data_IF_863982281599
#
_entry.id   IF_863982281599
#
_cell.length_a   1.000
_cell.length_b   1.000
_cell.length_c   1.000
_cell.angle_alpha   90.00
_cell.angle_beta   90.00
_cell.angle_gamma   90.00
#
_symmetry.space_group_name_H-M   'P 1'
#
loop_
_entity.id
_entity.type
_entity.pdbx_description
1 polymer ?
#
# COMPACT_ATOMS: atom_id res chain seq x y z
N UNK A 1 20.69 -31.61 -6.41
CA UNK A 1 20.16 -30.06 -6.91
C UNK A 1 20.26 -29.05 -6.76
N UNK A 2 20.71 -28.35 -7.61
CA UNK A 2 21.32 -27.06 -6.63
C UNK A 2 20.04 -26.45 -6.29
N UNK A 3 19.79 -25.73 -5.31
CA UNK A 3 18.54 -24.81 -5.06
C UNK A 3 18.87 -23.72 -5.43
N UNK A 4 17.80 -23.08 -6.25
CA UNK A 4 18.08 -21.65 -6.44
C UNK A 4 18.45 -20.57 -5.69
N UNK A 5 18.92 -19.77 -5.60
CA UNK A 5 19.25 -18.69 -4.94
C UNK A 5 18.77 -16.91 -5.09
N UNK A 6 18.01 -16.42 -4.41
CA UNK A 6 17.58 -15.53 -4.92
C UNK A 6 18.06 -14.14 -3.43
N UNK A 7 18.77 -12.97 -4.29
CA UNK A 7 18.74 -12.03 -3.48
C UNK A 7 17.19 -10.68 -3.43
N UNK A 8 16.12 -11.03 -2.60
CA UNK A 8 15.55 -10.36 -2.39
C UNK A 8 15.58 -9.13 -1.92
N UNK A 9 15.69 -7.59 -2.80
CA UNK A 9 15.89 -6.52 -2.12
C UNK A 9 14.06 -5.60 -2.29
N UNK A 10 14.07 -5.74 -0.69
CA UNK A 10 12.41 -4.81 -0.70
C UNK A 10 12.56 -4.26 0.46
N UNK A 11 12.03 -3.43 0.96
CA UNK A 11 11.23 -2.87 2.64
C UNK A 11 10.59 -3.98 3.40
N UNK A 12 10.92 -3.96 4.92
CA UNK A 12 10.58 -5.00 5.64
C UNK A 12 10.09 -4.23 7.31
N UNK A 13 9.15 -4.35 7.92
CA UNK A 13 9.07 -4.13 9.36
C UNK A 13 9.84 -3.48 9.53
N UNK A 14 10.78 -2.54 10.36
CA UNK A 14 9.24 -1.70 10.96
C UNK A 14 9.41 -0.31 9.66
N UNK A 15 9.72 -0.67 8.39
CA UNK A 15 9.41 0.55 7.34
C UNK A 15 8.01 0.76 6.91
N UNK A 16 7.63 1.73 7.01
CA UNK A 16 6.30 2.07 6.93
C UNK A 16 5.45 2.60 5.21
N UNK A 17 5.91 1.13 5.30
CA UNK A 17 5.28 0.79 3.69
C UNK A 17 4.29 -0.60 3.55
N UNK A 18 3.30 -0.69 2.84
CA UNK A 18 2.46 -1.74 2.98
C UNK A 18 3.34 -2.99 2.39
N UNK A 19 4.17 -2.82 1.83
CA UNK A 19 5.37 -3.91 1.05
C UNK A 19 6.03 -4.55 1.96
N UNK A 20 6.44 -3.59 3.06
CA UNK A 20 6.83 -4.14 4.13
C UNK A 20 6.33 -5.37 4.61
N UNK A 21 5.19 -5.38 4.83
CA UNK A 21 4.17 -6.19 5.59
C UNK A 21 4.19 -7.62 4.57
N UNK A 22 3.81 -7.30 3.15
CA UNK A 22 3.52 -8.04 2.15
C UNK A 22 5.10 -8.88 2.14
N UNK A 23 6.04 -8.45 1.94
CA UNK A 23 7.08 -9.33 1.76
C UNK A 23 7.61 -10.04 3.17
N UNK A 24 7.44 -9.32 4.51
CA UNK A 24 7.36 -10.45 5.59
C UNK A 24 6.22 -11.75 5.59
N UNK A 25 5.38 -11.34 4.76
CA UNK A 25 3.89 -12.72 4.45
C UNK A 25 4.63 -13.15 3.22
N UNK A 26 5.18 -12.83 2.32
CA UNK A 26 5.47 -13.75 1.41
C UNK A 26 7.18 -14.72 1.54
N UNK A 27 7.75 -14.21 2.10
CA UNK A 27 9.45 -14.55 2.07
C UNK A 27 9.13 -16.35 2.60
N UNK A 28 8.45 -16.50 3.39
CA UNK A 28 8.20 -17.88 4.26
C UNK A 28 8.04 -18.38 3.07
N UNK A 29 7.23 -18.48 2.51
CA UNK A 29 6.83 -19.38 1.18
C UNK A 29 7.70 -19.02 0.28
N UNK A 30 7.93 -18.23 -0.16
CA UNK A 30 9.00 -17.93 -1.07
C UNK A 30 10.20 -18.88 -0.97
N UNK A 31 10.63 -19.00 0.74
CA UNK A 31 11.59 -19.76 1.29
C UNK A 31 11.41 -21.20 0.79
N UNK A 32 10.28 -21.40 0.63
CA UNK A 32 10.16 -23.22 -0.04
C UNK A 32 10.67 -23.00 -1.40
N UNK A 33 11.06 -22.50 -1.99
CA UNK A 33 11.64 -22.53 -3.59
C UNK A 33 12.72 -22.42 -3.72
N UNK A 34 13.62 -21.34 -3.16
CA UNK A 34 14.84 -20.69 -3.31
C UNK A 34 15.61 -20.69 -2.05
N UNK A 35 16.89 -20.34 -1.67
CA UNK A 35 17.81 -20.14 -0.95
C UNK A 35 17.35 -18.10 -1.08
N UNK A 36 16.75 -17.88 -0.12
CA UNK A 36 16.77 -16.21 0.08
C UNK A 36 17.75 -15.42 0.89
N UNK A 37 17.98 -14.67 0.21
CA UNK A 37 19.06 -13.82 1.28
C UNK A 37 18.57 -12.27 1.24
N UNK A 38 17.84 -11.78 2.31
CA UNK A 38 17.04 -10.45 2.43
C UNK A 38 18.42 -9.05 1.66
N UNK A 39 18.25 -8.15 0.70
CA UNK A 39 18.45 -6.70 1.07
C UNK A 39 17.96 -5.75 1.54
N UNK A 40 18.12 -5.19 2.45
CA UNK A 40 17.31 -4.12 3.12
C UNK A 40 18.03 -2.30 3.21
N UNK A 41 17.52 -1.94 3.00
CA UNK A 41 18.01 -0.09 3.40
C UNK A 41 19.35 -0.16 4.33
N UNK A 42 20.44 0.76 4.22
CA UNK A 42 21.11 0.65 4.73
C UNK A 42 20.46 1.15 6.15
N UNK A 43 21.07 0.45 7.12
CA UNK A 43 20.66 1.51 8.51
C UNK A 43 19.52 0.54 9.14
N UNK A 44 18.80 0.35 8.43
CA UNK A 44 17.19 -0.82 8.68
C UNK A 44 17.49 -1.78 9.59
N UNK A 45 16.98 -2.07 10.75
CA UNK A 45 17.36 -3.18 11.25
C UNK A 45 15.22 -3.90 11.63
N UNK A 46 15.52 -4.86 11.42
CA UNK A 46 14.18 -5.92 11.05
C UNK A 46 13.36 -5.93 12.55
N UNK A 47 12.11 -5.15 12.34
CA UNK A 47 11.85 -5.45 13.99
C UNK A 47 11.11 -7.01 13.70
N UNK A 48 11.00 -8.23 12.67
CA UNK A 48 10.45 -9.37 12.88
C UNK A 48 11.58 -10.09 13.39
N UNK A 49 11.34 -11.25 13.99
CA UNK A 49 12.42 -11.55 15.18
C UNK A 49 12.37 -13.01 13.89
N UNK A 50 11.22 -13.52 13.45
CA UNK A 50 11.10 -14.67 12.91
C UNK A 50 11.73 -14.38 11.37
N UNK A 51 11.97 -13.51 10.80
CA UNK A 51 13.02 -13.27 9.58
C UNK A 51 14.22 -13.20 10.13
N UNK A 52 14.78 -12.54 11.04
CA UNK A 52 16.22 -12.48 11.25
C UNK A 52 16.97 -13.23 11.94
N UNK A 53 15.75 -14.65 12.42
CA UNK A 53 16.39 -15.80 12.85
C UNK A 53 16.54 -16.74 12.16
N UNK A 54 15.78 -16.82 10.49
CA UNK A 54 15.67 -17.60 9.19
C UNK A 54 15.90 -17.50 8.06
N UNK A 55 16.34 -15.92 8.34
CA UNK A 55 17.00 -15.42 6.70
C UNK A 55 17.80 -14.35 6.91
N UNK A 56 19.21 -14.49 6.18
CA UNK A 56 20.38 -13.78 5.80
C UNK A 56 19.67 -12.26 5.45
N UNK A 57 19.89 -11.56 6.62
CA UNK A 57 19.88 -10.37 6.22
C UNK A 57 21.10 -9.39 6.16
N UNK A 58 21.29 -8.71 4.71
CA UNK A 58 22.63 -7.60 4.60
C UNK A 58 21.85 -6.58 4.04
N UNK A 59 22.62 -5.07 4.06
CA UNK A 59 22.31 -4.08 3.63
C UNK A 59 22.28 -3.97 2.10
N UNK A 60 22.15 -3.05 1.75
CA UNK A 60 22.08 -2.80 0.17
C UNK A 60 23.02 -2.57 -0.47
N UNK A 61 23.79 -1.70 0.21
CA UNK A 61 25.44 -1.18 -0.28
C UNK A 61 26.27 -2.37 -0.41
N UNK A 62 26.05 -3.29 0.06
CA UNK A 62 26.66 -4.94 0.00
C UNK A 62 26.26 -5.82 -0.91
N UNK A 63 25.33 -5.35 -1.85
CA UNK A 63 24.59 -6.17 -3.20
C UNK A 63 25.83 -6.58 -4.15
N UNK A 64 26.33 -5.31 -4.72
CA UNK A 64 27.67 -5.47 -5.58
C UNK A 64 28.68 -6.62 -5.38
N UNK A 65 29.09 -6.17 -3.89
CA UNK A 65 29.90 -7.39 -3.12
C UNK A 65 29.49 -8.91 -3.67
N UNK A 66 28.73 -8.80 -2.81
CA UNK A 66 27.85 -10.41 -2.77
C UNK A 66 27.95 -10.90 -3.72
N UNK A 67 26.75 -9.89 -5.29
CA UNK A 67 27.12 -10.88 -6.49
C UNK A 67 28.24 -11.23 -7.50
N UNK A 68 29.73 -10.43 -7.01
CA UNK A 68 30.60 -11.03 -7.93
C UNK A 68 31.28 -12.18 -6.81
N UNK A 69 30.44 -12.47 -5.22
CA UNK A 69 31.72 -13.10 -4.36
C UNK A 69 30.73 -14.38 -4.44
N UNK A 70 29.56 -14.59 -4.85
CA UNK A 70 28.34 -16.06 -4.61
C UNK A 70 27.46 -15.31 -5.75
N UNK A 71 27.22 -15.69 -7.08
CA UNK A 71 26.31 -14.84 -7.99
C UNK A 71 24.87 -15.23 -7.24
N UNK A 72 24.02 -14.38 -7.43
CA UNK A 72 22.24 -14.80 -7.42
C UNK A 72 21.94 -15.78 -8.68
N UNK A 73 21.17 -16.70 -8.62
CA UNK A 73 19.99 -17.01 -9.75
C UNK A 73 19.27 -15.95 -10.24
N UNK A 74 18.77 -15.31 -9.15
CA UNK A 74 17.59 -14.08 -9.64
C UNK A 74 18.06 -12.44 -8.52
N UNK A 75 18.11 -11.28 -9.37
CA UNK A 75 17.99 -10.31 -8.29
C UNK A 75 16.30 -9.85 -8.16
N UNK A 76 15.61 -9.78 -6.90
CA UNK A 76 14.24 -9.31 -6.93
C UNK A 76 14.56 -7.84 -6.49
N UNK A 77 13.61 -7.32 -7.02
CA UNK A 77 13.70 -5.62 -6.56
C UNK A 77 12.40 -5.32 -6.01
N UNK A 78 11.29 -4.91 -5.19
CA UNK A 78 10.15 -4.62 -4.86
C UNK A 78 10.30 -3.26 -4.79
N UNK A 79 9.42 -2.84 -5.96
CA UNK A 79 9.03 -1.26 -5.90
C UNK A 79 7.33 -0.59 -5.56
N UNK A 80 7.68 0.10 -5.17
CA UNK A 80 6.33 0.64 -5.02
C UNK A 80 6.47 2.56 -5.23
N UNK A 81 5.17 3.20 -5.19
CA UNK A 81 5.57 4.70 -4.85
C UNK A 81 6.31 5.56 -3.18
N UNK A 82 6.99 5.28 -2.42
CA UNK A 82 7.06 5.61 -1.29
C UNK A 82 8.61 5.82 -1.37
N UNK A 83 9.52 6.35 -0.65
CA UNK A 83 10.82 6.36 -0.33
C UNK A 83 11.60 5.53 0.27
N UNK A 84 10.54 3.92 0.79
CA UNK A 84 11.28 3.10 1.23
C UNK A 84 12.07 2.49 0.09
N UNK A 85 11.71 2.99 -0.67
CA UNK A 85 12.04 2.23 -2.18
C UNK A 85 13.56 3.21 -3.27
N UNK A 86 13.62 3.90 -2.10
CA UNK A 86 15.09 4.53 -2.74
C UNK A 86 16.75 3.72 -3.36
N UNK A 87 16.83 3.01 -1.74
CA UNK A 87 17.82 2.28 -1.97
C UNK A 87 17.88 0.84 -3.08
N UNK A 88 16.70 0.47 -2.88
CA UNK A 88 16.51 -0.51 -3.96
C UNK A 88 16.08 -0.22 -5.24
N UNK A 89 15.55 1.10 -5.60
CA UNK A 89 15.78 1.49 -7.32
C UNK A 89 16.97 1.78 -7.34
N UNK A 90 18.22 2.84 -6.58
CA UNK A 90 19.69 2.77 -6.59
C UNK A 90 20.00 1.80 -7.22
N UNK A 91 19.80 0.60 -6.44
CA UNK A 91 20.72 -1.09 -6.65
C UNK A 91 20.22 -1.49 -7.99
N UNK A 92 18.88 -1.26 -8.45
CA UNK A 92 18.20 -1.91 -9.56
C UNK A 92 18.64 -1.05 -10.62
N UNK A 93 19.30 0.27 -10.49
CA UNK A 93 19.85 0.46 -12.01
C UNK A 93 21.03 0.05 -12.14
N UNK A 94 21.96 -0.29 -11.26
CA UNK A 94 23.37 -0.27 -11.53
C UNK A 94 23.61 -2.06 -11.83
N UNK A 95 22.44 -2.66 -11.15
CA UNK A 95 22.34 -4.36 -11.29
C UNK A 95 20.97 -4.89 -11.50
N UNK A 96 20.74 -4.77 -12.65
CA UNK A 96 18.96 -4.79 -13.34
C UNK A 96 18.86 -6.30 -13.11
N UNK A 97 17.36 -6.58 -12.49
CA UNK A 97 17.02 -7.59 -12.31
C UNK A 97 15.45 -7.31 -12.45
N UNK A 98 14.86 -8.76 -12.11
CA UNK A 98 13.12 -8.75 -11.87
C UNK A 98 12.87 -7.99 -10.70
N UNK A 99 12.07 -6.77 -11.70
CA UNK A 99 11.05 -5.46 -10.84
C UNK A 99 10.12 -6.28 -10.36
N UNK A 100 9.12 -6.04 -9.23
CA UNK A 100 8.12 -6.84 -8.72
C UNK A 100 7.33 -4.93 -8.04
N UNK A 101 6.56 -5.00 -9.94
CA UNK A 101 6.31 -3.51 -9.18
C UNK A 101 4.37 -3.45 -8.73
N UNK A 102 4.95 -2.81 -7.33
CA UNK A 102 3.40 -2.36 -6.29
C UNK A 102 2.47 -1.23 -7.00
N UNK A 103 3.02 -0.64 -7.93
CA UNK A 103 2.51 0.66 -8.12
C UNK A 103 2.82 1.00 -9.36
N UNK A 104 1.84 1.47 -10.37
CA UNK A 104 2.47 1.82 -11.55
C UNK A 104 2.32 3.24 -11.90
N UNK A 105 1.92 3.93 -11.23
CA UNK A 105 2.31 5.66 -10.58
C UNK A 105 3.39 5.83 -10.26
N UNK A 106 4.21 5.89 -10.22
CA UNK A 106 5.72 5.94 -9.26
C UNK A 106 6.00 7.78 -8.95
N UNK A 107 5.00 8.80 -9.35
CA UNK A 107 5.34 10.39 -9.39
C UNK A 107 5.95 10.69 -8.05
N UNK A 108 5.27 10.07 -6.94
CA UNK A 108 5.86 10.32 -5.51
C UNK A 108 6.79 10.19 -5.01
N UNK A 109 7.06 8.74 -5.41
CA UNK A 109 8.75 8.41 -5.43
C UNK A 109 9.95 8.98 -6.26
N UNK A 110 9.22 9.41 -7.95
CA UNK A 110 9.82 10.20 -8.25
C UNK A 110 10.49 11.60 -8.41
N UNK A 111 9.66 12.61 -7.62
CA UNK A 111 9.83 13.97 -7.22
C UNK A 111 10.63 13.71 -5.98
N UNK A 112 10.22 12.95 -4.99
CA UNK A 112 11.44 12.45 -3.36
C UNK A 112 12.67 11.99 -3.76
N UNK A 113 12.36 10.97 -4.66
CA UNK A 113 13.93 10.49 -5.35
C UNK A 113 15.39 11.54 -5.57
N UNK A 114 14.21 12.05 -6.75
CA UNK A 114 14.94 13.84 -7.29
C UNK A 114 15.28 14.83 -6.30
N UNK A 115 14.36 14.61 -5.33
CA UNK A 115 14.87 16.51 -4.33
C UNK A 115 16.08 15.48 -3.28
N UNK A 116 15.70 14.37 -2.70
CA UNK A 116 16.29 13.94 -1.53
C UNK A 116 17.73 12.78 -2.03
N UNK A 117 17.58 12.47 -2.73
CA UNK A 117 18.69 11.11 -3.44
C UNK A 117 19.73 11.94 -3.91
N UNK A 118 19.12 12.21 -5.05
CA UNK A 118 19.82 12.89 -6.57
C UNK A 118 20.30 14.30 -6.08
N UNK A 119 19.54 14.78 -4.71
CA UNK A 119 19.69 16.37 -4.62
C UNK A 119 18.98 17.54 -5.98
N UNK A 120 18.86 16.88 -6.78
CA UNK A 120 18.35 17.78 -7.98
C UNK A 120 16.87 18.00 -8.17
N UNK A 121 15.99 18.38 -7.70
CA UNK A 121 14.87 18.45 -7.78
C UNK A 121 13.92 18.69 -9.35
N UNK A 122 15.15 19.67 -9.82
CA UNK A 122 14.89 20.31 -11.25
C UNK A 122 15.01 19.23 -12.25
N UNK A 123 15.61 17.27 -11.89
CA UNK A 123 15.83 16.79 -13.18
C UNK A 123 14.17 15.59 -12.72
N UNK A 124 13.51 15.83 -12.20
CA UNK A 124 12.34 15.30 -11.93
C UNK A 124 11.56 16.37 -13.02
N UNK A 125 11.56 17.47 -12.92
CA UNK A 125 10.67 18.34 -13.95
C UNK A 125 11.17 18.11 -15.61
N UNK A 126 12.49 18.40 -15.50
CA UNK A 126 13.39 17.53 -16.74
C UNK A 126 12.56 16.38 -17.39
N UNK A 127 12.58 15.20 -16.83
CA UNK A 127 12.17 14.05 -16.95
C UNK A 127 10.76 13.75 -17.39
N UNK A 128 9.73 14.55 -16.44
CA UNK A 128 8.29 14.59 -16.67
C UNK A 128 8.48 15.28 -18.23
N UNK A 129 8.92 16.66 -18.63
CA UNK A 129 9.13 17.08 -20.24
C UNK A 129 9.41 16.82 -21.09
N UNK A 130 10.43 15.29 -21.35
CA UNK A 130 11.14 15.28 -21.80
C UNK A 130 9.91 13.83 -22.17
N UNK A 131 9.66 13.33 -21.18
CA UNK A 131 8.84 12.35 -21.79
C UNK A 131 7.32 12.40 -21.80
N UNK A 132 6.84 13.72 -21.34
CA UNK A 132 5.11 14.27 -21.34
C UNK A 132 5.28 15.32 -22.28
N UNK A 133 6.08 15.79 -22.43
CA UNK A 133 5.87 17.51 -23.31
C UNK A 133 6.09 18.29 -22.27
N UNK A 134 4.91 19.52 -22.75
CA UNK A 134 4.64 20.46 -21.63
C UNK A 134 4.23 20.19 -21.02
N UNK A 135 2.47 19.53 -20.69
CA UNK A 135 1.72 18.96 -19.71
C UNK A 135 2.76 18.51 -18.69
N UNK A 136 3.38 17.28 -18.83
CA UNK A 136 3.97 16.79 -17.77
C UNK A 136 4.90 17.86 -17.20
N UNK A 137 5.69 19.01 -17.72
CA UNK A 137 6.29 19.51 -17.04
C UNK A 137 5.55 20.48 -15.88
N UNK A 138 4.42 20.94 -16.74
CA UNK A 138 3.16 21.94 -15.74
C UNK A 138 2.96 21.27 -14.62
N UNK A 139 2.49 19.57 -14.64
CA UNK A 139 2.08 18.88 -13.47
C UNK A 139 3.85 18.84 -12.52
N UNK A 140 4.65 18.52 -12.75
CA UNK A 140 5.52 18.20 -12.18
C UNK A 140 5.93 19.51 -11.36
N UNK A 141 5.97 20.64 -12.39
CA UNK A 141 5.81 22.38 -11.15
C UNK A 141 4.77 22.26 -10.60
N UNK A 142 3.22 21.52 -10.34
CA UNK A 142 2.34 21.66 -9.65
C UNK A 142 2.92 20.94 -8.39
N UNK A 143 3.16 19.79 -8.49
CA UNK A 143 3.87 18.89 -7.39
C UNK A 143 4.88 19.24 -6.83
N UNK A 144 5.92 19.92 -6.96
CA UNK A 144 7.35 20.87 -6.59
C UNK A 144 6.24 21.51 -5.76
N UNK A 145 5.29 22.39 -5.46
CA UNK A 145 4.25 23.29 -5.33
C UNK A 145 3.72 22.55 -4.31
N UNK A 146 3.27 21.69 -3.86
CA UNK A 146 2.02 20.23 -3.15
C UNK A 146 0.98 21.04 -3.95
N UNK A 147 0.62 21.35 -4.83
CA UNK A 147 -0.36 21.42 -5.63
C UNK A 147 -0.75 19.70 -6.50
N UNK A 148 -1.10 18.88 -5.39
CA UNK A 148 -2.11 17.39 -5.84
C UNK A 148 -2.95 17.96 -6.90
N UNK A 149 -2.79 16.77 -8.40
CA UNK A 149 -4.09 16.68 -9.41
C UNK A 149 -3.51 15.58 -9.20
N UNK A 150 -5.33 15.47 -9.85
CA UNK A 150 -5.43 14.04 -10.34
C UNK A 150 -5.17 13.35 -11.37
N UNK A 151 -4.89 14.99 -12.56
CA UNK A 151 -3.99 14.39 -13.49
C UNK A 151 -2.87 13.74 -13.72
N UNK A 152 -2.37 14.36 -12.35
CA UNK A 152 -0.55 13.19 -12.18
C UNK A 152 -1.17 11.78 -12.53
N UNK A 153 -2.13 10.92 -12.51
CA UNK A 153 -2.40 9.73 -12.08
C UNK A 153 -2.04 9.45 -13.64
N UNK A 154 -1.62 10.00 -15.12
CA UNK A 154 -1.98 10.34 -16.26
C UNK A 154 -0.77 9.99 -16.63
N UNK A 155 0.77 10.34 -15.94
CA UNK A 155 1.84 10.29 -16.01
C UNK A 155 2.78 9.33 -14.83
N UNK A 156 2.64 8.09 -15.61
CA UNK A 156 3.09 7.14 -14.41
C UNK A 156 4.27 6.89 -14.02
N UNK A 157 5.41 7.77 -15.04
CA UNK A 157 6.74 7.82 -14.36
C UNK A 157 7.65 5.93 -13.97
N UNK A 158 6.65 5.17 -14.32
CA UNK A 158 7.50 4.01 -14.20
C UNK A 158 8.38 3.72 -15.35
N UNK A 159 8.35 4.20 -16.67
CA UNK A 159 9.30 4.24 -17.55
C UNK A 159 10.54 3.69 -17.47
N UNK A 160 11.66 4.83 -16.47
CA UNK A 160 12.94 4.03 -16.19
C UNK A 160 13.11 2.83 -15.42
N UNK A 161 11.96 2.69 -14.79
CA UNK A 161 11.86 1.50 -13.97
C UNK A 161 11.63 0.38 -14.76
N UNK A 162 10.74 0.23 -15.86
CA UNK A 162 10.39 -0.71 -16.60
C UNK A 162 11.61 -1.20 -17.53
N UNK A 163 12.52 0.06 -17.97
CA UNK A 163 13.44 0.13 -18.40
C UNK A 163 14.73 -0.63 -18.10
N UNK A 164 14.71 -0.73 -16.76
CA UNK A 164 15.72 -1.49 -15.92
C UNK A 164 15.67 -2.55 -15.96
N UNK A 165 14.33 -3.06 -15.92
CA UNK A 165 14.12 -4.48 -15.63
C UNK A 165 14.45 -5.52 -16.46
N UNK A 166 14.87 -6.88 -15.94
CA UNK A 166 15.19 -7.62 -16.87
C UNK A 166 13.86 -8.99 -17.07
N UNK A 167 12.85 -8.26 -16.19
CA UNK A 167 11.51 -9.34 -15.90
C UNK A 167 10.65 -8.29 -15.07
N UNK A 168 9.49 -8.59 -15.39
CA UNK A 168 8.48 -8.17 -14.33
C UNK A 168 7.37 -8.87 -14.00
N UNK A 169 7.27 -8.73 -12.63
CA UNK A 169 6.22 -9.08 -11.82
C UNK A 169 5.14 -7.86 -11.30
N UNK A 170 3.72 -8.07 -11.89
CA UNK A 170 2.56 -7.07 -11.37
C UNK A 170 1.78 -8.22 -10.66
N UNK A 171 0.74 -7.65 -9.70
CA UNK A 171 -0.52 -8.00 -9.64
C UNK A 171 -1.69 -8.00 -9.91
N UNK A 172 -2.38 -7.77 -11.32
CA UNK A 172 -3.21 -7.21 -12.14
C UNK A 172 -3.04 -7.19 -13.23
N UNK A 173 -3.85 -7.26 -13.94
CA UNK A 173 -4.01 -7.33 -15.77
C UNK A 173 -3.56 -6.55 -15.77
N UNK A 174 -4.56 -5.23 -15.57
CA UNK A 174 -4.42 -3.73 -16.04
C UNK A 174 -3.31 -3.03 -15.78
N UNK A 175 -2.40 -3.71 -15.03
CA UNK A 175 -0.94 -3.40 -14.45
C UNK A 175 -0.28 -3.46 -15.87
N UNK A 176 -0.29 -4.84 -15.90
CA UNK A 176 0.03 -5.85 -16.76
C UNK A 176 0.35 -5.10 -18.54
N UNK A 177 -1.06 -4.46 -18.65
CA UNK A 177 -1.39 -4.24 -19.97
C UNK A 177 -1.14 -2.70 -19.81
N UNK A 178 -0.81 -2.38 -19.28
CA UNK A 178 -0.31 -0.65 -19.24
C UNK A 178 1.06 -0.91 -19.18
N UNK A 179 1.71 -2.07 -18.77
CA UNK A 179 3.63 -2.12 -19.21
C UNK A 179 3.95 -2.18 -20.37
N UNK A 180 2.69 -3.61 -20.38
CA UNK A 180 3.38 -4.18 -21.88
C UNK A 180 2.97 -3.09 -23.25
N UNK A 181 2.33 -1.85 -22.67
CA UNK A 181 1.96 -1.02 -23.54
C UNK A 181 2.99 0.18 -23.56
N UNK A 182 4.07 0.44 -22.57
CA UNK A 182 4.90 0.87 -22.50
C UNK A 182 6.25 0.15 -22.67
N UNK A 183 6.26 -1.03 -22.61
CA UNK A 183 7.62 -1.85 -22.77
C UNK A 183 7.24 -3.36 -23.65
N UNK A 184 6.82 -3.40 -24.58
CA UNK A 184 5.97 -4.42 -25.32
C UNK A 184 7.37 -5.78 -25.24
N UNK A 185 8.64 -5.83 -25.33
CA UNK A 185 9.28 -6.96 -25.07
C UNK A 185 9.73 -7.34 -23.99
N UNK A 186 9.42 -6.51 -22.84
CA UNK A 186 10.12 -6.78 -21.65
C UNK A 186 9.12 -8.57 -20.88
N UNK A 187 9.66 -9.40 -20.38
CA UNK A 187 8.71 -10.90 -19.39
C UNK A 187 8.15 -9.91 -18.86
N UNK A 188 6.89 -10.52 -18.85
CA UNK A 188 6.13 -9.84 -17.51
C UNK A 188 5.19 -11.12 -17.21
N UNK A 189 4.63 -11.53 -15.91
CA UNK A 189 3.95 -12.01 -15.13
C UNK A 189 2.92 -11.30 -14.28
N UNK A 190 1.58 -11.80 -14.18
CA UNK A 190 0.89 -11.54 -13.19
C UNK A 190 0.62 -12.29 -12.14
N UNK A 191 1.19 -12.08 -11.21
CA UNK A 191 1.01 -12.74 -9.82
C UNK A 191 0.39 -12.19 -8.71
N UNK A 192 -0.76 -12.63 -8.85
CA UNK A 192 -1.72 -12.07 -7.38
C UNK A 192 -1.22 -12.01 -6.41
N UNK A 193 -1.28 -11.05 -5.49
CA UNK A 193 -0.75 -10.57 -4.47
C UNK A 193 -1.29 -11.58 -3.05
N UNK A 194 -0.54 -12.57 -2.69
CA UNK A 194 -1.09 -13.50 -1.72
C UNK A 194 -1.11 -12.68 -0.51
N UNK A 195 -1.74 -13.08 0.55
CA UNK A 195 -2.33 -12.30 1.85
C UNK A 195 -2.76 -13.59 2.87
N UNK A 196 -2.28 -13.28 3.87
CA UNK A 196 -3.26 -14.60 5.22
C UNK A 196 -5.02 -14.45 5.19
N UNK A 197 -5.22 -15.05 5.07
CA UNK A 197 -6.86 -15.83 5.33
C UNK A 197 -7.50 -14.88 6.64
N UNK A 198 -7.95 -13.94 6.78
CA UNK A 198 -8.18 -13.74 7.97
C UNK A 198 -9.04 -14.66 9.07
N UNK A 199 -9.47 -14.66 10.45
CA UNK A 199 -9.65 -15.60 11.18
C UNK A 199 -11.53 -14.97 10.86
N UNK A 200 -12.67 -15.70 10.98
CA UNK A 200 -13.84 -15.32 11.19
C UNK A 200 -13.90 -14.76 12.53
N UNK A 201 -13.81 -13.41 12.71
CA UNK A 201 -14.83 -12.94 14.20
C UNK A 201 -16.20 -12.62 13.96
N UNK A 202 -16.42 -12.54 15.46
CA UNK A 202 -18.25 -13.04 15.88
C UNK A 202 -18.48 -11.40 15.45
N UNK A 203 -19.24 -10.64 14.81
CA UNK A 203 -19.74 -9.36 14.40
C UNK A 203 -20.18 -8.92 15.84
N UNK A 204 -21.14 -9.61 16.52
CA UNK A 204 -21.35 -9.42 18.10
C UNK A 204 -20.49 -9.23 18.96
N UNK A 205 -19.38 -9.64 19.33
CA UNK A 205 -17.86 -9.58 20.05
C UNK A 205 -17.49 -8.58 19.34
N UNK A 206 -17.04 -8.28 18.34
CA UNK A 206 -16.54 -6.80 17.72
C UNK A 206 -17.27 -5.81 17.81
N UNK A 207 -18.68 -5.59 18.43
CA UNK A 207 -19.28 -4.61 18.46
C UNK A 207 -19.35 -3.78 20.20
N UNK A 208 -20.06 -4.98 20.69
CA UNK A 208 -19.36 -4.89 22.02
C UNK A 208 -18.12 -4.62 22.86
N UNK A 209 -16.92 -5.25 22.15
CA UNK A 209 -15.74 -4.54 21.97
C UNK A 209 -15.51 -2.98 21.41
N UNK A 210 -16.20 -2.98 20.65
CA UNK A 210 -15.93 -1.11 20.39
C UNK A 210 -17.12 -0.08 20.88
N UNK A 211 -18.18 -0.98 21.88
CA UNK A 211 -19.53 -0.05 22.34
C UNK A 211 -20.74 0.50 21.55
N UNK A 212 -20.11 -0.36 20.20
CA UNK A 212 -21.23 0.07 19.38
C UNK A 212 -22.44 -0.83 19.93
N UNK A 213 -23.73 0.12 19.66
CA UNK A 213 -25.16 -0.93 19.40
C UNK A 213 -25.40 -2.09 18.46
N UNK A 214 -25.89 -2.73 18.73
CA UNK A 214 -26.47 -3.73 17.80
C UNK A 214 -27.10 -3.51 16.30
N UNK A 215 -28.01 -2.30 16.42
CA UNK A 215 -28.79 -1.41 15.66
C UNK A 215 -27.88 -0.29 15.13
N UNK A 216 -26.92 -0.22 15.37
CA UNK A 216 -25.92 1.05 14.59
C UNK A 216 -25.58 0.36 13.20
N UNK A 217 -26.05 0.74 12.29
CA UNK A 217 -25.38 0.71 10.68
C UNK A 217 -23.87 1.23 11.15
N UNK A 218 -22.77 0.23 10.82
CA UNK A 218 -21.52 0.76 10.57
C UNK A 218 -21.02 0.61 9.70
N UNK A 219 -20.83 1.63 8.72
CA UNK A 219 -20.01 2.03 7.50
C UNK A 219 -18.81 1.83 7.89
N UNK A 220 -18.24 1.22 6.96
CA UNK A 220 -16.48 1.39 7.14
C UNK A 220 -15.13 1.62 6.18
N UNK A 221 -14.20 2.87 6.49
CA UNK A 221 -13.17 2.73 5.60
C UNK A 221 -11.92 2.14 6.13
N UNK A 222 -10.90 1.84 5.50
CA UNK A 222 -9.86 1.37 6.37
C UNK A 222 -8.60 1.92 5.52
N UNK A 223 -7.33 1.94 6.20
CA UNK A 223 -6.02 2.52 5.47
C UNK A 223 -5.86 4.21 5.65
N UNK A 224 -4.87 4.40 5.22
CA UNK A 224 -4.63 5.99 5.08
C UNK A 224 -5.49 6.44 4.31
N UNK A 225 -5.76 7.28 5.32
CA UNK A 225 -7.33 8.35 4.51
C UNK A 225 -6.59 9.75 4.03
N UNK A 226 -6.64 9.67 2.40
CA UNK A 226 -6.85 10.69 2.01
C UNK A 226 -7.65 10.94 0.48
N UNK A 227 -7.31 12.11 -0.02
CA UNK A 227 -8.53 12.93 -1.05
C UNK A 227 -8.77 11.21 -1.97
N UNK A 228 -7.62 10.71 -2.30
CA UNK A 228 -8.53 9.70 -2.91
C UNK A 228 -8.86 8.37 -2.42
N UNK A 229 -9.11 7.98 -1.87
CA UNK A 229 -10.24 7.65 -0.92
C UNK A 229 -11.77 7.52 -0.94
N UNK A 230 -12.00 8.67 -1.49
CA UNK A 230 -13.58 9.22 -2.31
C UNK A 230 -14.35 9.06 -0.46
N UNK A 231 -13.81 9.42 -0.03
CA UNK A 231 -14.36 9.75 1.26
C UNK A 231 -15.57 10.68 1.35
N UNK A 232 -16.05 11.64 0.29
CA UNK A 232 -16.43 12.64 0.26
C UNK A 232 -18.21 12.15 -0.31
N UNK A 233 -18.16 11.34 -1.63
CA UNK A 233 -19.50 10.62 -1.85
C UNK A 233 -20.16 9.66 -0.82
N UNK A 234 -19.19 8.99 0.15
CA UNK A 234 -19.56 7.96 1.19
C UNK A 234 -20.27 9.05 2.34
N UNK A 235 -19.93 10.21 2.70
CA UNK A 235 -20.36 11.06 3.24
C UNK A 235 -21.63 11.29 2.93
N UNK A 236 -21.69 11.31 1.60
CA UNK A 236 -23.14 11.84 1.19
C UNK A 236 -23.97 10.91 1.12
N UNK A 237 -23.58 9.27 1.15
CA UNK A 237 -24.90 8.50 1.60
C UNK A 237 -25.10 8.29 3.21
N UNK A 238 -23.97 8.43 3.41
CA UNK A 238 -24.31 8.24 5.62
C UNK A 238 -25.19 9.29 5.79
N UNK A 239 -25.14 10.84 5.12
CA UNK A 239 -26.07 11.42 4.98
C UNK A 239 -27.65 11.39 4.88
N UNK A 240 -27.88 10.64 3.69
CA UNK A 240 -29.42 10.51 3.42
C UNK A 240 -29.58 9.02 3.94
N UNK A 241 -29.07 8.49 4.69
CA UNK A 241 -28.80 6.95 5.21
C UNK A 241 -29.82 7.31 6.88
N UNK A 242 -29.02 8.60 7.41
CA UNK A 242 -29.62 9.53 8.96
C UNK A 242 -31.07 10.13 8.26
N UNK A 243 -31.34 10.58 7.19
CA UNK A 243 -31.93 11.42 6.88
C UNK A 243 -33.80 10.71 6.51
N UNK A 244 -33.00 9.05 6.17
CA UNK A 244 -34.17 8.31 5.84
C UNK A 244 -34.27 7.51 7.64
N UNK A 245 -33.87 7.94 8.70
CA UNK A 245 -34.16 7.49 10.15
C UNK A 245 -32.99 6.44 10.22
N UNK A 246 -32.24 5.75 9.54
CA UNK A 246 -31.34 4.28 10.05
C UNK A 246 -29.93 5.16 10.79
N UNK A 247 -29.79 4.19 12.06
CA UNK A 247 -28.71 4.87 13.38
C UNK A 247 -27.58 4.74 12.38
N UNK A 248 -27.16 5.45 11.77
CA UNK A 248 -25.79 4.89 10.79
C UNK A 248 -24.62 6.18 11.40
N UNK A 249 -23.74 5.13 11.31
CA UNK A 249 -22.88 6.05 11.75
C UNK A 249 -20.86 5.36 10.55
N UNK A 250 -20.05 5.73 10.58
CA UNK A 250 -18.97 5.92 10.05
C UNK A 250 -17.59 5.98 10.35
N UNK A 251 -17.37 4.97 10.43
CA UNK A 251 -15.81 4.90 11.04
C UNK A 251 -14.58 4.87 9.72
N UNK A 252 -13.65 5.89 9.75
CA UNK A 252 -12.77 6.02 8.97
C UNK A 252 -11.80 5.66 9.52
N UNK A 253 -11.27 4.59 9.34
CA UNK A 253 -10.06 3.18 10.69
C UNK A 253 -8.98 3.69 10.03
N UNK A 254 -7.85 4.57 10.27
CA UNK A 254 -6.56 4.73 10.01
C UNK A 254 -5.76 5.90 10.00
N UNK A 255 -4.46 6.27 9.68
CA UNK A 255 -4.02 7.25 9.47
C UNK A 255 -4.86 8.45 8.42
N UNK A 256 -4.19 9.67 8.84
CA UNK A 256 -5.04 11.00 7.53
C UNK A 256 -4.16 11.46 7.58
N UNK A 257 -4.11 11.72 5.62
CA UNK A 257 -2.90 12.78 5.02
C UNK A 257 -3.03 14.44 5.62
N UNK A 258 -1.94 14.60 5.96
CA UNK A 258 -2.13 16.10 6.49
C UNK A 258 -2.37 17.24 5.54
N UNK A 259 -2.34 16.68 4.38
CA UNK A 259 -2.95 18.07 3.05
C UNK A 259 -4.59 17.51 2.85
N UNK A 260 -4.92 16.80 3.61
CA UNK A 260 -6.43 16.14 3.43
C UNK A 260 -7.47 17.16 4.81
N UNK A 261 -7.97 17.74 3.95
CA UNK A 261 -9.23 18.43 5.12
C UNK A 261 -10.45 17.69 5.48
N UNK A 262 -9.83 16.36 6.00
CA UNK A 262 -11.23 15.77 6.49
C UNK A 262 -12.29 16.48 7.20
N UNK A 263 -11.52 16.96 8.82
CA UNK A 263 -12.13 17.72 9.39
C UNK A 263 -13.26 18.40 8.99
N UNK A 264 -12.87 19.23 8.19
CA UNK A 264 -13.92 20.72 7.01
C UNK A 264 -14.56 19.67 6.65
N UNK A 265 -14.54 18.74 5.72
CA UNK A 265 -15.24 17.96 4.96
C UNK A 265 -16.30 17.27 5.94
N UNK A 266 -16.33 16.70 6.82
CA UNK A 266 -17.26 16.16 8.21
C UNK A 266 -17.75 17.17 8.55
N UNK A 267 -17.55 18.41 8.86
CA UNK A 267 -18.06 19.35 9.31
C UNK A 267 -19.12 20.29 8.00
N UNK A 268 -18.78 20.35 6.88
CA UNK A 268 -19.29 20.82 6.08
C UNK A 268 -20.51 19.57 5.56
N UNK A 269 -20.64 18.75 5.86
CA UNK A 269 -21.37 17.32 5.84
C UNK A 269 -22.51 17.21 6.66
N UNK A 270 -21.79 17.83 7.97
CA UNK A 270 -22.94 18.16 9.70
C UNK A 270 -22.80 16.92 10.16
N UNK A 271 -21.77 16.10 9.91
CA UNK A 271 -21.96 14.35 10.15
C UNK A 271 -20.73 14.33 11.70
N UNK A 272 -20.35 15.29 12.34
CA UNK A 272 -19.44 15.08 13.45
C UNK A 272 -19.80 14.85 14.55
N UNK A 273 -21.02 14.18 14.52
CA UNK A 273 -21.44 13.10 15.75
C UNK A 273 -21.86 11.66 14.91
N UNK A 274 -22.11 11.56 13.59
CA UNK A 274 -22.06 10.41 12.60
C UNK A 274 -20.68 9.82 12.29
N UNK A 275 -19.23 10.49 12.45
CA UNK A 275 -18.05 10.14 11.89
C UNK A 275 -17.28 9.84 12.92
N UNK A 276 -16.83 8.69 13.16
CA UNK A 276 -15.04 8.32 13.55
C UNK A 276 -14.06 8.33 12.53
N UNK A 277 -13.09 9.03 13.09
CA UNK A 277 -11.98 9.26 12.95
C UNK A 277 -10.81 8.39 13.78
N UNK A 278 -10.41 7.26 13.51
CA UNK A 278 -8.97 6.57 14.53
C UNK A 278 -7.95 6.67 14.71
N UNK A 279 -7.65 7.31 13.67
CA UNK A 279 -5.47 6.77 13.50
C UNK A 279 -5.27 5.82 13.11
N UNK A 280 -3.99 5.94 13.24
CA UNK A 280 -3.68 4.19 13.18
C UNK A 280 -4.27 3.45 14.48
N UNK A 281 -4.20 2.11 14.16
CA UNK A 281 -4.75 1.02 14.90
C UNK A 281 -3.90 0.05 14.75
N UNK A 282 -3.63 -0.39 15.68
CA UNK A 282 -3.18 -1.88 16.18
C UNK A 282 -3.56 -2.83 15.33
N UNK A 283 -3.22 -3.89 14.74
CA UNK A 283 -4.06 -4.83 13.93
C UNK A 283 -5.35 -5.73 14.38
N UNK A 284 -5.35 -5.97 16.12
CA UNK A 284 -5.91 -6.53 16.17
C UNK A 284 -7.49 -5.60 16.65
N UNK A 285 -7.37 -4.12 16.57
CA UNK A 285 -8.58 -3.01 16.85
C UNK A 285 -8.89 -2.57 15.09
N UNK A 286 -7.86 -3.19 14.14
CA UNK A 286 -7.66 -2.71 13.00
C UNK A 286 -9.35 -3.95 12.48
N UNK A 287 -8.45 -4.92 13.22
CA UNK A 287 -9.76 -6.69 12.55
C UNK A 287 -10.98 -6.46 13.27
N UNK A 288 -11.17 -6.07 14.49
CA UNK A 288 -12.26 -5.60 15.55
C UNK A 288 -13.57 -5.00 14.40
N UNK A 289 -12.60 -3.23 14.16
CA UNK A 289 -13.64 -2.64 13.02
C UNK A 289 -13.91 -3.49 11.77
N UNK A 290 -12.95 -3.82 11.29
CA UNK A 290 -13.75 -5.23 9.88
C UNK A 290 -14.88 -5.99 10.24
N UNK A 291 -14.80 -6.47 11.46
CA UNK A 291 -15.32 -7.81 11.72
C UNK A 291 -17.04 -6.94 12.26
N UNK A 292 -17.18 -6.07 12.80
CA UNK A 292 -18.13 -4.85 13.48
C UNK A 292 -19.06 -4.21 12.18
N UNK A 293 -18.52 -3.53 10.88
CA UNK A 293 -18.66 -3.25 10.04
C UNK A 293 -19.99 -3.91 9.43
N UNK A 294 -21.29 -3.04 9.34
CA UNK A 294 -22.09 -3.96 7.95
C UNK A 294 -21.53 -4.20 6.76
N UNK A 295 -21.31 -2.69 6.22
CA UNK A 295 -20.91 -2.24 4.88
C UNK A 295 -18.67 -1.95 4.87
N UNK A 296 -18.17 -2.43 4.29
CA UNK A 296 -16.75 -2.01 3.83
C UNK A 296 -16.87 -1.10 2.71
N UNK A 297 -16.31 -0.33 3.03
CA UNK A 297 -15.66 1.14 1.58
C UNK A 297 -14.42 1.35 1.20
N UNK A 298 -13.92 0.59 0.38
CA UNK A 298 -12.54 0.63 -0.13
C UNK A 298 -12.81 1.54 -1.43
N UNK A 299 -13.04 2.62 -1.89
CA UNK A 299 -13.16 3.83 -3.14
C UNK A 299 -11.97 4.10 -3.38
N UNK A 300 -11.66 4.14 -4.11
CA UNK A 300 -10.15 4.94 -4.56
C UNK A 300 -9.93 5.27 -6.59
N UNK A 301 -10.33 6.65 -6.59
CA UNK A 301 -10.19 7.76 -7.80
C UNK A 301 -9.83 8.63 -7.72
N UNK A 302 -8.58 9.15 -8.62
CA UNK A 302 -7.61 8.37 -9.73
C UNK A 302 -7.33 7.04 -9.06
N UNK A 303 -6.78 5.74 -9.89
CA UNK A 303 -5.75 4.60 -9.47
C UNK A 303 -4.38 5.17 -10.26
N UNK A 304 -3.75 4.86 -9.37
CA UNK A 304 -2.54 4.83 -9.80
C UNK A 304 -1.50 3.07 -10.60
N UNK A 305 -2.83 2.32 -10.30
CA UNK A 305 -2.40 0.96 -10.47
C UNK A 305 -2.11 0.11 -9.35
N UNK A 306 -2.09 0.74 -7.71
CA UNK A 306 -1.94 0.03 -6.52
C UNK A 306 -2.53 -1.29 -6.48
N UNK A 307 -2.00 -1.88 -5.60
CA UNK A 307 -2.50 -3.43 -5.39
C UNK A 307 -2.88 -3.15 -4.09
N UNK A 308 -4.20 -3.49 -3.19
CA UNK A 308 -4.12 -3.05 -2.09
C UNK A 308 -4.43 -4.16 -1.09
N UNK A 309 -3.74 -4.42 -0.10
CA UNK A 309 -3.43 -5.71 0.96
C UNK A 309 -5.00 -5.19 1.75
N UNK A 310 -5.09 -4.23 2.17
CA UNK A 310 -6.43 -3.71 3.05
C UNK A 310 -7.71 -4.52 2.54
N UNK A 311 -7.73 -4.35 0.98
CA UNK A 311 -9.16 -4.34 0.55
C UNK A 311 -9.16 -6.43 0.58
N UNK A 312 -7.90 -6.74 0.28
CA UNK A 312 -7.81 -8.46 0.10
C UNK A 312 -8.29 -8.98 1.55
N UNK A 313 -7.70 -8.02 2.65
CA UNK A 313 -8.18 -8.65 4.12
C UNK A 313 -9.52 -8.11 4.34
N UNK A 314 -10.07 -6.97 4.18
CA UNK A 314 -12.37 -6.36 3.75
C UNK A 314 -12.71 -8.09 3.18
N UNK A 315 -12.09 -8.56 1.92
CA UNK A 315 -13.03 -9.45 1.71
C UNK A 315 -12.64 -10.99 2.26
N UNK A 316 -11.20 -10.93 2.52
CA UNK A 316 -11.16 -12.03 3.39
C UNK A 316 -11.82 -12.48 4.47
N UNK A 317 -12.50 -10.94 5.29
CA UNK A 317 -12.88 -11.10 6.55
C UNK A 317 -14.08 -11.30 6.25
N UNK A 318 -14.94 -11.99 4.64
CA UNK A 318 -16.08 -11.70 4.49
C UNK A 318 -17.22 -10.61 4.49
N UNK A 319 -16.76 -9.34 4.83
CA UNK A 319 -17.57 -8.18 4.96
C UNK A 319 -18.21 -7.84 3.47
N UNK A 320 -19.52 -7.43 3.27
CA UNK A 320 -19.71 -6.50 2.14
C UNK A 320 -19.06 -6.17 1.78
N UNK A 321 -18.52 -5.54 0.66
CA UNK A 321 -17.46 -4.48 0.03
C UNK A 321 -17.73 -3.53 -0.96
N UNK A 322 -17.79 -2.23 -0.94
CA UNK A 322 -17.85 -1.27 -1.90
C UNK A 322 -16.67 -0.67 -2.44
N UNK A 323 -16.34 -0.73 -4.17
CA UNK A 323 -14.89 -0.59 -4.39
C UNK A 323 -15.39 0.29 -5.51
N UNK A 324 -14.38 0.86 -6.22
CA UNK A 324 -14.48 1.45 -7.05
C UNK A 324 -14.25 0.78 -8.51
N UNK A 325 -15.02 1.01 -9.77
CA UNK A 325 -14.68 0.19 -10.99
C UNK A 325 -14.10 0.60 -11.48
N UNK A 326 -12.61 0.56 -11.55
CA UNK A 326 -11.09 0.88 -11.92
C UNK A 326 -10.19 0.23 -11.55
N UNK A 327 -9.38 0.00 -12.52
CA UNK A 327 -8.16 -0.71 -12.92
C UNK A 327 -8.10 -1.79 -12.00
N UNK A 328 -7.51 -2.35 -11.12
CA UNK A 328 -7.39 -3.45 -10.73
C UNK A 328 -8.75 -4.28 -10.04
N UNK A 329 -9.20 -2.87 -9.39
CA UNK A 329 -10.35 -3.49 -8.70
C UNK A 329 -12.18 -3.62 -9.54
N UNK A 330 -11.64 -3.08 -10.84
CA UNK A 330 -12.75 -3.61 -12.00
C UNK A 330 -12.49 -5.25 -12.52
N UNK A 331 -11.37 -5.74 -11.84
CA UNK A 331 -11.18 -7.28 -12.26
C UNK A 331 -11.48 -8.03 -11.53
N UNK A 332 -12.21 -7.52 -10.19
CA UNK A 332 -13.04 -8.37 -9.20
C UNK A 332 -14.00 -9.50 -9.92
N UNK A 333 -14.24 -10.74 -9.38
CA UNK A 333 -15.41 -11.25 -9.95
C UNK A 333 -16.50 -10.53 -9.92
N UNK A 334 -18.01 -10.75 -10.57
CA UNK A 334 -18.94 -10.50 -10.30
C UNK A 334 -19.25 -11.29 -8.78
N UNK A 335 -19.78 -10.82 -8.02
CA UNK A 335 -20.61 -11.23 -6.50
C UNK A 335 -18.86 -11.23 -5.85
N UNK A 336 -18.16 -10.50 -5.98
CA UNK A 336 -17.18 -10.51 -4.89
C UNK A 336 -16.75 -9.32 -4.26
N UNK A 337 -17.77 -7.87 -4.81
CA UNK A 337 -17.58 -6.67 -4.30
C UNK A 337 -18.68 -6.07 -5.03
N UNK A 338 -19.58 -4.91 -4.80
CA UNK A 338 -20.44 -4.02 -4.83
C UNK A 338 -19.39 -2.62 -5.77
N UNK A 339 -19.29 -2.62 -7.27
CA UNK A 339 -18.17 -1.87 -8.02
C UNK A 339 -19.21 -0.35 -8.20
N UNK A 340 -18.52 0.20 -8.05
CA UNK A 340 -19.28 2.18 -7.84
C UNK A 340 -18.39 2.32 -8.98
N UNK A 341 -19.19 2.68 -9.94
CA UNK A 341 -18.49 3.64 -11.20
C UNK A 341 -18.12 5.04 -10.70
N UNK A 342 -16.72 5.38 -10.63
CA UNK A 342 -16.01 6.88 -10.50
C UNK A 342 -17.06 7.81 -11.24
N UNK A 343 -17.23 8.67 -10.50
CA UNK A 343 -18.26 10.07 -11.24
C UNK A 343 -19.18 10.73 -10.65
N UNK A 344 -19.72 11.96 -11.06
CA UNK A 344 -20.91 12.57 -10.17
C UNK A 344 -21.85 11.80 -9.14
N UNK A 345 -22.20 10.71 -9.83
CA UNK A 345 -22.94 9.41 -9.41
C UNK A 345 -22.87 8.13 -8.39
N UNK A 346 -21.37 8.69 -7.95
CA UNK A 346 -20.49 7.84 -7.22
C UNK A 346 -21.40 7.59 -5.53
N UNK A 347 -22.00 8.64 -5.04
CA UNK A 347 -22.90 9.15 -3.92
C UNK A 347 -24.22 8.61 -4.04
N UNK A 348 -24.91 8.63 -5.06
CA UNK A 348 -26.42 7.60 -5.56
C UNK A 348 -26.10 6.17 -5.01
N UNK A 349 -25.08 5.79 -5.96
CA UNK A 349 -24.61 4.06 -6.24
C UNK A 349 -24.46 4.11 -4.92
N UNK A 350 -23.61 4.48 -4.07
CA UNK A 350 -23.54 4.15 -2.65
C UNK A 350 -24.30 3.96 -2.05
N UNK A 351 -25.47 4.82 -1.73
CA UNK A 351 -26.57 5.07 -0.89
C UNK A 351 -27.31 3.38 -1.44
N UNK A 352 -27.62 3.69 -2.92
CA UNK A 352 -28.19 2.39 -3.63
C UNK A 352 -27.80 0.82 -3.05
N UNK A 353 -26.55 0.78 -2.85
CA UNK A 353 -25.77 -0.20 -2.36
C UNK A 353 -26.04 -0.32 -0.93
N UNK A 354 -25.97 0.60 -0.34
CA UNK A 354 -25.91 0.64 1.39
C UNK A 354 -27.39 0.28 1.52
N UNK A 355 -28.92 0.69 0.79
CA UNK A 355 -30.13 0.36 1.20
C UNK A 355 -30.64 -1.49 0.45
N UNK A 356 -29.50 -1.51 -0.49
CA UNK A 356 -30.03 -3.25 -0.96
C UNK A 356 -29.37 -4.03 0.16
N UNK A 357 -28.25 -3.75 0.52
CA UNK A 357 -27.56 -4.53 1.39
C UNK A 357 -28.19 -4.91 2.94
N UNK A 358 -28.59 -3.20 3.35
CA UNK A 358 -28.88 -3.39 4.74
C UNK A 358 -30.55 -3.89 4.44
N UNK A 359 -31.31 -3.80 3.59
CA UNK A 359 -32.92 -4.71 3.07
C UNK A 359 -32.74 -6.08 2.72
N UNK A 360 -31.78 -6.56 2.30
CA UNK A 360 -31.54 -7.95 1.74
C UNK A 360 -30.03 -8.56 2.87
N UNK A 361 -30.37 -8.93 3.66
CA UNK A 361 -28.89 -9.54 4.65
C UNK A 361 -28.03 -10.53 4.18
N UNK A 362 -29.48 -11.50 3.67
CA UNK A 362 -29.24 -12.96 2.35
C UNK A 362 -28.07 -12.30 1.56
N UNK A 363 -28.21 -11.01 0.36
CA UNK A 363 -27.20 -10.88 -0.31
C UNK A 363 -26.10 -10.34 -0.03
N UNK A 364 -25.96 -9.40 1.21
CA UNK A 364 -25.14 -9.25 2.55
C UNK A 364 -23.78 -10.05 2.61
N UNK A 365 -24.62 -11.24 3.55
CA UNK A 365 -23.84 -12.50 3.34
C UNK A 365 -23.63 -13.37 2.11
N UNK A 366 -24.31 -13.08 1.35
CA UNK A 366 -23.77 -14.01 -0.39
C UNK A 366 -22.75 -13.51 -0.98
N UNK A 367 -22.75 -11.81 -0.64
CA UNK A 367 -21.38 -11.06 -1.12
C UNK A 367 -20.20 -11.29 -0.27
N UNK A 368 -19.70 -10.92 1.03
CA UNK A 368 -19.19 -11.42 2.10
C UNK A 368 -18.60 -12.96 1.86
N UNK A 369 -19.70 -13.76 1.53
CA UNK A 369 -19.18 -14.96 1.57
C UNK A 369 -18.08 -15.93 0.14
N UNK A 370 -18.94 -15.21 -1.06
CA UNK A 370 -17.60 -15.20 -2.29
C UNK A 370 -16.56 -14.29 -2.24
N UNK A 371 -16.81 -13.41 -1.49
CA UNK A 371 -15.36 -12.28 -0.96
C UNK A 371 -14.67 -13.31 -0.17
N UNK A 372 -14.46 -13.77 0.24
CA UNK A 372 -13.94 -14.36 1.29
C UNK A 372 -13.36 -15.84 0.70
N UNK A 373 -14.30 -16.36 -0.46
CA UNK A 373 -14.41 -17.72 -1.42
C UNK A 373 -13.11 -17.56 -1.88
N UNK A 374 -13.27 -16.34 -2.88
CA UNK A 374 -12.04 -15.45 -3.57
C UNK A 374 -10.94 -15.69 -3.32
N UNK A 375 -10.71 -14.77 -1.74
CA UNK A 375 -8.94 -14.72 -1.38
C UNK A 375 -8.36 -15.69 -0.97
N UNK A 376 -10.03 -16.76 -0.45
CA UNK A 376 -9.32 -18.09 -0.16
C UNK A 376 -8.66 -18.80 -1.44
N UNK A 377 -9.68 -18.89 -2.29
CA UNK A 377 -8.80 -19.61 -3.84
C UNK A 377 -7.69 -19.12 -4.46
N UNK A 378 -8.05 -17.23 -4.86
CA UNK A 378 -6.85 -16.96 -5.95
C UNK A 378 -5.47 -16.06 -5.08
N UNK A 379 -5.76 -15.61 -4.15
CA UNK A 379 -5.09 -14.62 -3.32
C UNK A 379 -4.10 -15.50 -2.12
N UNK A 380 -3.49 -17.17 -2.13
CA UNK A 380 -2.94 -17.53 -1.36
C UNK A 380 -1.63 -17.03 -1.32
N UNK A 381 -0.68 -16.98 -0.13
CA UNK A 381 0.87 -16.80 -0.27
C UNK A 381 1.38 -17.93 -0.84
N UNK A 382 1.23 -19.20 -0.78
CA UNK A 382 1.38 -20.13 -1.58
C UNK A 382 1.68 -20.04 -3.17
N UNK A 383 0.17 -19.68 -3.45
CA UNK A 383 0.44 -19.56 -5.12
C UNK A 383 0.74 -18.58 -5.16
N UNK A 384 1.00 -17.20 -4.68
CA UNK A 384 2.11 -16.09 -4.74
C UNK A 384 3.64 -16.44 -5.14
N UNK A 385 3.96 -16.97 -3.88
CA UNK A 385 4.92 -17.73 -3.97
C UNK A 385 5.37 -18.94 -4.91
N UNK A 386 4.44 -19.45 -5.80
CA UNK A 386 4.68 -20.36 -6.77
C UNK A 386 5.01 -19.71 -7.93
N UNK A 387 3.94 -18.53 -7.98
CA UNK A 387 3.86 -17.68 -9.29
C UNK A 387 5.12 -16.88 -9.49
N UNK A 388 5.98 -16.63 -8.66
CA UNK A 388 7.13 -15.47 -8.60
C UNK A 388 7.76 -16.90 -9.08
N UNK A 389 8.65 -18.25 -8.57
CA UNK A 389 9.30 -19.16 -8.42
C UNK A 389 8.84 -19.67 -10.07
N UNK A 390 7.73 -19.71 -10.83
CA UNK A 390 7.67 -20.26 -12.12
C UNK A 390 8.64 -19.29 -12.99
N UNK A 391 7.87 -17.77 -12.25
CA UNK A 391 8.05 -16.91 -13.29
C UNK A 391 9.75 -16.46 -13.56
N UNK A 392 10.51 -16.51 -12.09
CA UNK A 392 11.78 -16.79 -11.59
C UNK A 392 12.50 -18.07 -12.73
N UNK A 393 12.17 -18.81 -12.84
CA UNK A 393 12.49 -20.10 -13.55
C UNK A 393 12.10 -20.06 -14.70
N UNK A 394 10.79 -19.75 -15.18
CA UNK A 394 11.17 -19.36 -16.55
C UNK A 394 11.89 -18.19 -17.43
N UNK A 395 12.41 -17.47 -16.57
CA UNK A 395 13.19 -16.25 -17.10
C UNK A 395 14.30 -16.55 -17.41
N UNK A 396 15.24 -17.75 -16.05
CA UNK A 396 16.65 -17.40 -15.94
C UNK A 396 16.73 -18.89 -16.41
N UNK A 397 15.95 -19.79 -16.67
CA UNK A 397 16.23 -21.38 -17.09
C UNK A 397 16.40 -22.38 -15.84
N UNK A 398 16.34 -21.83 -14.73
CA UNK A 398 15.81 -23.00 -13.67
C UNK A 398 15.81 -23.87 -13.92
N UNK A 399 16.01 -25.46 -13.28
CA UNK A 399 15.09 -26.41 -13.60
C UNK A 399 13.49 -26.67 -12.61
N UNK A 400 13.28 -27.41 -13.19
CA UNK A 400 11.88 -27.55 -12.58
C UNK A 400 11.36 -27.17 -11.20
N UNK A 401 10.66 -26.28 -10.70
CA UNK A 401 9.90 -25.55 -10.02
C UNK A 401 9.28 -26.82 -8.80
N UNK A 402 10.11 -26.91 -7.75
CA UNK A 402 10.09 -27.81 -6.81
C UNK A 402 10.22 -27.42 -5.55
N UNK A 403 8.89 -27.37 -4.07
CA UNK A 403 9.24 -27.12 -2.92
C UNK A 403 10.65 -27.73 -2.59
N UNK A 404 11.20 -27.32 -2.13
CA UNK A 404 12.62 -27.83 -1.78
C UNK A 404 12.29 -27.98 0.27
N UNK A 405 11.36 -26.99 0.23
CA UNK A 405 10.97 -27.32 2.02
C UNK A 405 9.56 -27.40 1.62
N UNK A 406 9.10 -28.44 2.72
CA UNK A 406 7.30 -28.98 2.71
C UNK A 406 6.50 -27.82 3.50
N UNK A 407 7.69 -27.31 4.44
CA UNK A 407 6.91 -25.94 5.62
C UNK A 407 7.32 -24.90 4.76
N UNK A 408 6.03 -23.69 5.37
CA UNK A 408 7.32 -22.35 5.15
C UNK A 408 7.67 -22.01 6.23
N UNK A 409 8.80 -21.58 6.64
CA UNK A 409 9.99 -20.98 6.84
C UNK A 409 8.72 -20.47 8.45
N UNK A 410 8.42 -19.67 8.11
CA UNK A 410 7.27 -19.32 9.29
C UNK A 410 6.05 -19.24 9.23
N UNK A 411 4.95 -18.99 10.32
CA UNK A 411 3.81 -18.43 9.57
C UNK A 411 3.23 -17.28 9.74
N UNK A 412 2.98 -16.41 8.72
CA UNK A 412 2.44 -15.06 8.98
C UNK A 412 1.24 -14.88 10.26
N UNK A 413 0.36 -15.57 10.00
CA UNK A 413 -1.10 -16.02 10.58
C UNK A 413 -0.32 -16.10 12.13
N UNK A 414 0.69 -17.05 12.76
CA UNK A 414 0.91 -16.56 14.00
C UNK A 414 1.93 -15.26 14.35
N UNK A 415 1.13 -14.73 15.38
CA UNK A 415 1.40 -13.53 15.70
C UNK A 415 3.11 -13.94 16.71
N UNK A 416 3.71 -12.78 16.32
CA UNK A 416 5.59 -12.35 17.35
C UNK A 416 4.21 -11.08 17.57
N UNK A 417 4.12 -10.88 18.99
CA UNK A 417 3.46 -9.64 19.57
C UNK A 417 4.87 -8.32 19.72
N UNK A 418 4.20 -7.25 19.06
CA UNK A 418 4.93 -5.95 18.77
C UNK A 418 5.32 -5.77 20.33
N UNK A 419 6.46 -5.42 20.75
CA UNK A 419 6.77 -4.47 21.72
C UNK A 419 5.57 -3.32 22.07
N UNK A 420 4.77 -3.91 23.17
CA UNK A 420 3.75 -1.65 23.28
C UNK A 420 4.97 -0.95 23.32
N UNK A 421 4.79 -0.16 22.39
CA UNK A 421 5.52 1.30 22.78
C UNK A 421 4.77 2.00 23.62
N UNK A 422 5.46 2.74 25.27
CA UNK A 422 4.93 3.39 26.30
C UNK A 422 3.64 4.45 25.59
N UNK A 423 2.81 4.48 25.86
CA UNK A 423 1.50 5.49 25.63
C UNK A 423 2.45 6.95 25.26
N UNK A 424 2.37 7.46 24.10
CA UNK A 424 2.81 8.58 23.87
C UNK A 424 2.29 9.54 25.37
N UNK A 425 2.85 10.60 25.95
CA UNK A 425 2.68 11.93 26.30
C UNK A 425 1.74 12.47 26.49
N UNK A 426 0.29 12.83 26.74
CA UNK A 426 -0.41 13.63 26.63
C UNK A 426 0.39 15.41 26.16
N UNK A 427 0.12 15.56 25.05
CA UNK A 427 0.88 17.10 24.42
C UNK A 427 0.49 18.19 25.51
N UNK A 428 1.53 18.79 26.39
CA UNK A 428 0.98 19.58 26.75
C UNK A 428 1.28 20.88 25.98
N UNK A 429 0.25 21.58 26.11
CA UNK A 429 -0.01 23.09 25.31
C UNK A 429 1.08 24.04 25.69
N UNK A 430 2.01 24.33 24.56
CA UNK A 430 2.92 25.18 24.60
C UNK A 430 4.31 24.23 24.22
N UNK A 431 4.60 23.90 22.82
CA UNK A 431 6.08 23.64 21.97
C UNK A 431 6.10 24.61 20.88
N UNK A 432 7.07 26.01 20.94
CA UNK A 432 6.84 26.31 19.99
C UNK A 432 7.75 25.27 18.41
N UNK A 433 6.81 25.91 17.36
CA UNK A 433 6.90 25.38 16.03
C UNK A 433 8.54 25.60 15.41
N UNK A 434 8.94 24.63 14.87
CA UNK A 434 10.09 24.90 14.62
C UNK A 434 10.33 25.89 13.42
N UNK A 435 11.12 26.52 12.73
CA UNK A 435 10.96 27.34 11.98
C UNK A 435 10.56 26.67 10.27
N UNK A 436 10.10 27.39 9.49
CA UNK A 436 9.24 26.39 8.14
C UNK A 436 10.81 26.30 7.28
N UNK A 437 11.35 25.02 7.14
CA UNK A 437 12.25 24.45 5.97
C UNK A 437 12.25 24.95 4.81
N UNK A 438 13.08 25.20 4.18
CA UNK A 438 13.05 25.51 2.40
C UNK A 438 11.99 24.64 1.91
N UNK A 439 11.28 25.72 0.61
CA UNK A 439 10.30 24.77 -0.35
C UNK A 439 10.72 23.51 -0.98
N UNK A 440 11.95 22.96 -0.96
CA UNK A 440 12.09 21.42 -1.63
C UNK A 440 12.15 20.28 -0.36
N UNK A 441 12.21 20.64 0.83
CA UNK A 441 12.16 20.15 2.23
C UNK A 441 10.93 19.97 2.44
N UNK A 442 9.92 21.23 2.72
CA UNK A 442 8.37 21.11 2.70
C UNK A 442 7.72 20.23 1.48
N UNK A 443 7.65 20.22 0.17
CA UNK A 443 7.43 19.52 -0.85
C UNK A 443 7.95 17.90 -0.54
N UNK A 444 8.97 17.88 -0.03
CA UNK A 444 9.41 16.32 0.18
C UNK A 444 8.91 15.62 1.67
N UNK A 445 8.80 16.48 2.60
CA UNK A 445 7.88 16.12 3.90
C UNK A 445 6.45 15.73 3.50
N UNK A 446 5.84 16.60 2.73
CA UNK A 446 4.18 16.52 2.13
C UNK A 446 4.34 15.21 0.99
N UNK A 447 4.83 15.24 0.53
CA UNK A 447 4.75 13.88 -0.61
C UNK A 447 4.97 12.60 0.12
N UNK A 448 5.96 12.69 1.11
CA UNK A 448 5.79 11.35 2.24
C UNK A 448 5.12 11.53 2.96
N UNK A 449 4.16 12.50 3.59
CA UNK A 449 3.23 12.62 4.05
C UNK A 449 1.94 12.04 3.39
N UNK A 450 1.51 12.31 2.23
CA UNK A 450 0.89 11.36 1.51
C UNK A 450 0.18 10.44 1.48
N UNK A 451 1.48 9.80 1.15
CA UNK A 451 1.89 7.87 1.79
C UNK A 451 1.78 7.61 2.75
N UNK A 452 1.15 8.10 3.81
CA UNK A 452 0.73 7.64 5.44
C UNK A 452 1.72 7.78 6.39
N UNK A 453 2.47 8.26 5.96
CA UNK A 453 4.08 8.67 7.10
C UNK A 453 3.29 9.85 8.01
N UNK A 454 3.61 9.08 9.28
CA UNK A 454 3.01 10.06 10.45
C UNK A 454 4.20 10.69 11.27
N UNK A 455 3.83 11.48 12.10
CA UNK A 455 5.05 12.04 13.38
C UNK A 455 5.27 10.94 14.06
N UNK A 456 4.76 9.90 14.24
CA UNK A 456 5.42 8.56 14.79
C UNK A 456 6.81 8.07 14.13
N UNK A 457 6.62 8.41 13.09
CA UNK A 457 8.08 7.98 12.02
C UNK A 457 9.15 8.82 12.97
N UNK A 458 9.32 8.59 13.73
CA UNK A 458 10.77 9.05 14.50
C UNK A 458 12.12 9.29 13.78
N UNK A 459 12.50 8.04 13.28
CA UNK A 459 13.57 8.02 12.42
C UNK A 459 13.62 8.58 11.42
N UNK A 460 12.43 8.60 9.81
CA UNK A 460 12.75 9.14 9.14
C UNK A 460 12.28 10.88 9.44
N UNK A 461 11.88 11.24 10.45
CA UNK A 461 11.83 12.67 10.76
C UNK A 461 12.96 13.34 11.33
N UNK A 462 13.69 12.51 12.11
CA UNK A 462 15.40 12.76 12.62
C UNK A 462 16.12 13.17 11.83
N UNK A 463 16.21 11.67 10.48
CA UNK A 463 17.25 11.61 9.57
C UNK A 463 16.75 12.65 8.54
N UNK A 464 16.05 12.72 8.24
CA UNK A 464 15.23 14.38 7.82
C UNK A 464 15.63 16.00 8.43
N UNK A 465 15.37 15.77 10.00
CA UNK A 465 15.63 16.69 10.08
C UNK A 465 17.51 16.90 10.40
N UNK A 466 18.21 16.25 11.08
CA UNK A 466 19.39 15.99 10.77
C UNK A 466 20.04 16.37 9.75
N UNK A 467 19.53 15.56 8.51
CA UNK A 467 19.55 15.84 6.94
C UNK A 467 19.62 17.75 6.92
N UNK A 468 18.57 18.48 7.11
CA UNK A 468 18.35 19.55 7.35
C UNK A 468 19.56 20.53 7.76
N UNK A 469 19.85 19.70 9.00
CA UNK A 469 20.65 20.34 10.22
C UNK A 469 22.08 20.50 9.27
N UNK A 470 22.78 19.23 8.41
CA UNK A 470 23.81 19.01 7.73
C UNK A 470 24.22 20.04 6.62
N UNK A 471 22.71 20.38 6.22
CA UNK A 471 22.44 21.63 4.70
C UNK A 471 22.94 22.87 4.86
N UNK A 472 23.26 23.17 6.32
CA UNK A 472 23.15 24.28 6.60
C UNK A 472 21.93 25.68 6.15
N UNK A 473 21.03 24.74 6.58
CA UNK A 473 19.83 26.01 5.65
C UNK A 473 18.84 26.49 6.82
N UNK A 474 19.72 26.47 7.83
CA UNK A 474 19.01 27.38 9.08
C UNK A 474 19.49 29.31 8.74
N UNK A 475 20.19 29.63 7.57
CA UNK A 475 20.35 30.69 7.67
C UNK A 475 19.99 31.41 6.32
N UNK A 476 18.90 31.70 5.86
CA UNK A 476 17.96 32.76 5.15
C UNK A 476 16.42 33.30 5.76
#
# INVERSE_FOLDING_TARGET
MEIPRIAYCSPVNPAPSGIADYSEELLPYLGQYAEVVLFVEDGLRPSNRRLVEQIEVLPLRRLPREVRRRPYHALLYHMGNSPAHAAIWHAAQRLPGVIVLHDFVLHHFMLWYAANRERDIQSYVRAMEQRYGAPGGHIARLMIRSRFSDAAFDFPCCEPVLAAAHGLIVHSRYVAERAAALHPALPSAVVPMGVPLPPLLSRAAARARLALADDTVLLASFGHINAWKRVEPALRALAALRAEGYPAHYALVGSVSPNYDLAGLIARARLGDAVTVTGYLPREQFEAYVAAADICINLRHPTGGETSASLLRLLGAGRPTLVSAVGAFAELPPGVAAQVDPGPAEGDQILAYCRLLLGRPDLAAALGAQARAYVAGEHRLEQAAAGYARFLARLYGWPAVRRWRERPLWDPGEQCAPPVPPAPPVPSACAERPAPGGPAVLAAARAVAELGLTEDDHAPLVSLAERIAELGLDAA
#
